data_IF_358369442815
#
_entry.id   IF_358369442815
#
_cell.length_a   1.000
_cell.length_b   1.000
_cell.length_c   1.000
_cell.angle_alpha   90.00
_cell.angle_beta   90.00
_cell.angle_gamma   90.00
#
_symmetry.space_group_name_H-M   'P 1'
#
loop_
_entity.id
_entity.type
_entity.pdbx_description
1 polymer ?
#
# COMPACT_ATOMS: atom_id res chain seq x y z
N UNK A 1 -6.18 -82.23 121.06
CA UNK A 1 -7.19 -81.23 121.06
C UNK A 1 -7.22 -80.88 119.54
N UNK A 2 -8.19 -81.12 118.99
CA UNK A 2 -9.30 -80.50 118.09
C UNK A 2 -8.66 -79.16 117.43
N UNK A 3 -8.54 -78.86 116.07
CA UNK A 3 -9.08 -78.14 115.29
C UNK A 3 -9.40 -78.47 114.11
N UNK A 4 -10.43 -77.96 113.82
CA UNK A 4 -11.13 -78.41 111.93
C UNK A 4 -10.63 -77.59 110.86
N UNK A 5 -10.41 -78.09 109.96
CA UNK A 5 -10.28 -77.80 108.91
C UNK A 5 -11.45 -77.52 107.78
N UNK A 6 -11.53 -76.24 107.30
CA UNK A 6 -12.33 -75.64 105.98
C UNK A 6 -12.08 -75.77 104.72
N UNK A 7 -12.45 -76.95 103.73
CA UNK A 7 -12.29 -76.62 102.54
C UNK A 7 -13.35 -75.65 101.99
N UNK A 8 -12.78 -74.43 101.25
CA UNK A 8 -13.46 -73.95 100.00
C UNK A 8 -13.31 -74.44 98.97
N UNK A 9 -15.05 -74.61 97.72
CA UNK A 9 -15.01 -74.90 96.66
C UNK A 9 -14.68 -73.54 96.12
N UNK A 10 -13.79 -73.75 94.82
CA UNK A 10 -13.58 -72.33 93.84
C UNK A 10 -13.28 -73.32 92.48
N UNK A 11 -13.92 -73.20 91.61
CA UNK A 11 -13.60 -73.54 89.97
C UNK A 11 -14.82 -73.93 89.15
N UNK A 12 -15.77 -72.88 88.94
CA UNK A 12 -16.72 -72.73 87.94
C UNK A 12 -16.81 -71.41 87.22
N UNK A 13 -16.44 -70.60 87.58
CA UNK A 13 -16.60 -69.11 86.83
C UNK A 13 -15.99 -69.02 86.50
N UNK A 14 -14.65 -69.11 86.64
CA UNK A 14 -13.18 -68.67 85.67
C UNK A 14 -12.96 -68.82 83.91
N UNK A 15 -13.67 -70.71 83.87
CA UNK A 15 -13.67 -71.37 82.93
C UNK A 15 -14.87 -70.35 81.42
N UNK A 16 -16.14 -70.08 81.92
CA UNK A 16 -16.37 -69.42 81.38
C UNK A 16 -16.98 -68.20 80.95
N UNK A 17 -16.33 -67.36 81.56
CA UNK A 17 -15.53 -66.14 81.66
C UNK A 17 -14.49 -65.58 80.36
N UNK A 18 -13.43 -67.47 80.32
CA UNK A 18 -12.50 -67.01 79.19
C UNK A 18 -13.27 -67.11 77.68
N UNK A 19 -14.15 -68.09 78.20
CA UNK A 19 -15.02 -68.23 76.72
C UNK A 19 -16.07 -67.41 76.18
N UNK A 20 -16.18 -66.21 77.21
CA UNK A 20 -17.06 -64.83 76.54
C UNK A 20 -15.98 -64.10 76.15
N UNK A 21 -14.72 -63.75 76.84
CA UNK A 21 -13.60 -62.82 76.08
C UNK A 21 -13.33 -63.64 75.00
N UNK A 22 -12.93 -64.62 74.59
CA UNK A 22 -12.61 -65.68 73.01
C UNK A 22 -13.84 -64.92 72.64
N UNK A 23 -14.97 -65.32 72.59
CA UNK A 23 -15.48 -64.65 71.31
C UNK A 23 -16.42 -63.29 71.24
N UNK A 24 -15.86 -62.99 72.25
CA UNK A 24 -16.07 -61.12 72.01
C UNK A 24 -14.81 -60.52 71.64
N UNK A 25 -13.48 -61.25 71.20
CA UNK A 25 -12.66 -60.82 70.84
C UNK A 25 -12.50 -61.81 69.08
N UNK A 26 -12.71 -62.50 69.07
CA UNK A 26 -13.30 -63.37 67.60
C UNK A 26 -14.72 -62.50 67.21
N UNK A 27 -15.60 -61.52 67.64
CA UNK A 27 -16.62 -60.73 67.20
C UNK A 27 -15.93 -59.72 66.84
N UNK A 28 -15.52 -58.80 67.76
CA UNK A 28 -14.07 -57.43 67.03
C UNK A 28 -13.40 -57.82 66.17
N UNK A 29 -12.68 -59.09 66.30
CA UNK A 29 -11.43 -59.31 64.70
C UNK A 29 -12.22 -59.33 63.59
N UNK A 30 -13.91 -60.12 63.42
CA UNK A 30 -14.80 -60.07 61.94
C UNK A 30 -15.37 -59.23 61.79
N UNK A 31 -15.52 -57.58 62.31
CA UNK A 31 -16.12 -56.65 62.43
C UNK A 31 -15.26 -55.73 62.11
N UNK A 32 -13.80 -56.15 62.60
CA UNK A 32 -12.66 -55.21 62.14
C UNK A 32 -12.11 -55.75 60.62
N UNK A 33 -12.54 -57.26 60.47
CA UNK A 33 -11.85 -57.43 58.94
C UNK A 33 -13.02 -56.81 57.85
N UNK A 34 -14.41 -56.96 58.57
CA UNK A 34 -15.38 -56.63 57.99
C UNK A 34 -15.63 -55.02 57.18
N UNK A 35 -14.89 -54.20 58.24
CA UNK A 35 -14.71 -52.86 57.68
C UNK A 35 -13.71 -52.43 57.41
N UNK A 36 -12.47 -53.57 56.83
CA UNK A 36 -11.07 -53.48 56.27
C UNK A 36 -11.68 -53.64 54.75
N UNK A 37 -12.57 -54.54 54.10
CA UNK A 37 -13.01 -55.34 53.36
C UNK A 37 -13.78 -54.02 52.74
N UNK A 38 -14.97 -53.40 53.37
CA UNK A 38 -15.59 -52.50 53.12
C UNK A 38 -14.76 -50.95 52.79
N UNK A 39 -13.83 -50.66 53.53
CA UNK A 39 -12.84 -49.84 53.35
C UNK A 39 -11.83 -50.00 51.59
N UNK A 40 -11.36 -50.92 51.56
CA UNK A 40 -11.42 -51.56 50.13
C UNK A 40 -11.98 -51.78 49.13
N UNK A 41 -13.48 -51.74 49.37
CA UNK A 41 -14.50 -52.19 48.28
C UNK A 41 -14.57 -50.86 47.66
N UNK A 42 -14.60 -49.99 49.06
CA UNK A 42 -14.64 -48.54 48.65
C UNK A 42 -14.05 -47.61 47.91
N UNK A 43 -12.93 -48.00 48.22
CA UNK A 43 -11.98 -47.22 47.54
C UNK A 43 -11.43 -47.87 45.92
N UNK A 44 -11.38 -49.29 45.75
CA UNK A 44 -11.64 -49.96 44.71
C UNK A 44 -13.06 -49.09 43.40
N UNK A 45 -13.83 -48.78 44.27
CA UNK A 45 -15.33 -48.21 43.77
C UNK A 45 -15.01 -47.02 43.57
N UNK A 46 -14.42 -46.20 43.83
CA UNK A 46 -13.62 -44.87 44.15
C UNK A 46 -13.24 -44.65 42.79
N UNK A 47 -11.58 -45.58 43.10
CA UNK A 47 -10.63 -45.70 41.75
C UNK A 47 -11.50 -46.65 40.43
N UNK A 48 -12.59 -47.03 40.38
CA UNK A 48 -13.06 -47.54 39.36
C UNK A 48 -14.01 -46.32 38.28
N UNK A 49 -14.18 -44.99 39.12
CA UNK A 49 -14.79 -44.02 38.57
C UNK A 49 -14.32 -43.98 37.24
N UNK A 50 -14.63 -43.52 36.14
CA UNK A 50 -14.06 -42.91 35.28
C UNK A 50 -13.42 -41.44 35.79
N UNK A 51 -12.49 -40.49 35.15
CA UNK A 51 -12.28 -39.45 35.64
C UNK A 51 -13.50 -38.64 35.19
N UNK A 52 -14.11 -37.46 35.69
CA UNK A 52 -14.94 -36.44 35.29
C UNK A 52 -14.22 -36.04 33.65
N UNK A 53 -14.79 -36.65 32.86
CA UNK A 53 -14.93 -35.71 31.18
C UNK A 53 -14.71 -34.69 31.49
N UNK A 54 -13.67 -34.14 30.87
CA UNK A 54 -13.31 -32.85 30.52
C UNK A 54 -14.24 -32.00 30.12
N UNK A 55 -14.72 -31.07 30.20
CA UNK A 55 -15.58 -30.25 29.55
C UNK A 55 -14.89 -28.80 28.99
N UNK A 56 -13.98 -28.73 30.07
CA UNK A 56 -13.57 -27.31 29.35
C UNK A 56 -11.88 -27.34 29.69
N UNK A 57 -11.38 -26.49 28.52
CA UNK A 57 -9.63 -26.05 28.29
C UNK A 57 -9.53 -24.54 29.50
N UNK A 58 -8.79 -25.11 30.63
CA UNK A 58 -8.31 -23.71 31.23
C UNK A 58 -7.09 -23.21 30.53
N UNK A 59 -6.79 -22.10 30.19
CA UNK A 59 -5.60 -21.10 30.43
C UNK A 59 -5.66 -19.87 30.85
N UNK A 60 -4.35 -19.34 30.72
CA UNK A 60 -3.93 -18.05 30.86
C UNK A 60 -4.30 -17.52 29.77
N UNK A 61 -4.72 -15.57 29.62
CA UNK A 61 -4.69 -15.06 28.64
C UNK A 61 -4.50 -13.58 28.49
N UNK A 62 -4.20 -13.18 27.39
CA UNK A 62 -3.67 -11.60 27.88
C UNK A 62 -5.19 -10.79 26.57
N UNK A 63 -5.91 -9.48 27.10
CA UNK A 63 -6.53 -8.97 26.48
C UNK A 63 -5.03 -8.08 25.07
N UNK A 64 -5.68 -8.25 24.37
CA UNK A 64 -4.85 -7.39 23.01
C UNK A 64 -5.56 -7.01 22.03
N UNK A 65 -5.39 -5.54 21.09
CA UNK A 65 -6.07 -5.08 20.16
C UNK A 65 -6.14 -6.32 19.15
N UNK A 66 -7.09 -6.98 18.09
CA UNK A 66 -6.95 -7.57 16.97
C UNK A 66 -5.81 -7.15 16.23
N UNK A 67 -5.59 -6.24 16.19
CA UNK A 67 -4.45 -5.33 14.85
C UNK A 67 -2.88 -5.99 15.32
N UNK A 68 -2.79 -6.06 16.73
CA UNK A 68 -1.24 -6.45 17.50
C UNK A 68 -1.40 -5.00 17.64
N UNK A 69 0.10 -4.55 18.85
CA UNK A 69 -0.04 -3.71 19.19
C UNK A 69 1.43 -3.26 18.17
N UNK A 70 1.17 -2.17 17.27
CA UNK A 70 2.37 -1.98 16.63
C UNK A 70 3.08 -0.75 17.24
N UNK A 71 4.64 -1.16 17.59
CA UNK A 71 5.45 0.11 18.12
C UNK A 71 5.67 0.73 16.78
N UNK A 72 5.72 2.34 17.07
CA UNK A 72 6.06 3.16 16.09
C UNK A 72 7.36 3.60 16.51
N UNK A 73 8.44 3.80 15.45
CA UNK A 73 9.85 4.61 15.65
C UNK A 73 10.27 5.80 14.66
N UNK A 74 11.16 6.41 14.61
CA UNK A 74 11.16 7.30 13.94
C UNK A 74 12.34 6.69 12.66
N UNK A 75 11.83 7.23 11.13
CA UNK A 75 12.65 6.61 10.16
C UNK A 75 14.05 6.75 9.73
N UNK A 76 14.39 8.13 10.93
CA UNK A 76 15.92 8.58 10.60
C UNK A 76 16.30 9.09 12.53
N UNK A 77 17.22 8.88 12.87
CA UNK A 77 17.95 9.50 14.03
C UNK A 77 17.78 11.02 14.11
N UNK A 78 17.47 11.61 15.34
CA UNK A 78 17.35 12.78 15.54
C UNK A 78 17.09 13.43 17.26
N UNK A 79 16.32 14.17 16.80
CA UNK A 79 16.00 14.85 18.52
C UNK A 79 14.41 14.95 18.39
N UNK A 80 13.49 14.66 19.18
CA UNK A 80 12.22 14.58 19.08
C UNK A 80 11.94 16.34 19.38
N UNK A 81 11.26 17.33 18.61
CA UNK A 81 10.78 18.24 19.00
C UNK A 81 9.79 18.10 19.34
N UNK A 82 8.59 17.65 19.20
CA UNK A 82 6.96 18.12 19.40
C UNK A 82 6.56 16.98 18.97
N UNK A 83 5.64 16.50 20.10
CA UNK A 83 4.36 15.32 19.91
C UNK A 83 3.18 16.08 19.93
N UNK A 84 2.26 15.64 18.58
CA UNK A 84 0.96 16.57 18.53
C UNK A 84 -0.56 15.75 18.90
N UNK A 85 0.18 15.05 19.35
CA UNK A 85 -1.05 14.04 20.17
C UNK A 85 -0.65 13.95 21.68
N UNK A 86 -1.18 12.50 22.35
CA UNK A 86 -1.83 12.39 24.24
C UNK A 86 -2.37 10.76 24.01
N UNK A 87 -1.41 10.33 24.40
CA UNK A 87 -1.96 8.90 25.41
C UNK A 87 -3.83 8.75 25.14
N UNK A 88 -3.79 7.85 24.86
CA UNK A 88 -5.71 7.61 24.60
C UNK A 88 -6.06 8.58 23.45
N UNK A 89 -5.18 9.09 22.62
CA UNK A 89 -5.78 9.88 21.41
C UNK A 89 -6.43 8.71 20.10
N UNK A 90 -7.24 8.70 19.68
CA UNK A 90 -7.62 8.04 18.37
C UNK A 90 -6.93 8.95 17.40
N UNK A 91 -6.33 8.31 16.62
CA UNK A 91 -5.32 8.72 14.80
C UNK A 91 -5.89 7.83 13.89
N UNK A 92 -5.62 8.51 12.65
CA UNK A 92 -5.90 7.94 11.50
C UNK A 92 -4.48 7.26 10.80
N UNK A 93 -4.88 6.76 9.75
CA UNK A 93 -3.21 6.85 9.04
C UNK A 93 -2.60 7.57 8.18
N UNK A 94 -1.81 7.55 8.29
CA UNK A 94 -1.14 8.94 7.95
C UNK A 94 -0.93 10.08 8.58
N UNK A 95 -1.90 9.84 9.81
CA UNK A 95 -1.55 11.51 10.80
C UNK A 95 -0.66 12.14 11.35
N UNK A 96 -0.04 13.06 10.79
CA UNK A 96 1.34 12.94 11.93
C UNK A 96 1.49 13.05 13.59
N UNK A 97 2.07 12.35 13.97
CA UNK A 97 2.35 11.77 15.33
C UNK A 97 3.35 12.91 16.18
N UNK A 98 4.19 12.99 15.35
CA UNK A 98 5.57 13.85 16.28
C UNK A 98 6.17 14.33 14.91
N UNK A 99 7.28 15.25 15.24
CA UNK A 99 8.44 15.82 14.63
C UNK A 99 9.74 16.02 15.04
N UNK A 100 10.16 15.94 14.48
CA UNK A 100 12.41 15.52 14.35
C UNK A 100 12.24 17.08 14.56
N UNK A 101 13.49 17.44 15.19
CA UNK A 101 14.36 19.16 15.54
C UNK A 101 14.40 19.87 14.00
N UNK A 102 15.15 19.20 12.98
CA UNK A 102 15.64 18.56 11.92
C UNK A 102 13.90 19.64 10.82
N UNK A 103 12.66 19.40 10.72
CA UNK A 103 11.25 19.11 10.63
C UNK A 103 11.16 20.84 10.45
N UNK A 104 11.59 21.84 10.68
CA UNK A 104 11.56 23.17 9.91
C UNK A 104 12.66 23.37 9.09
N UNK A 105 13.97 22.91 9.14
CA UNK A 105 14.92 23.46 8.01
C UNK A 105 14.36 22.29 7.09
N UNK A 106 14.45 21.16 6.79
CA UNK A 106 13.60 20.34 5.75
C UNK A 106 12.56 20.86 4.77
N UNK A 107 11.51 21.55 5.62
CA UNK A 107 10.28 22.52 5.55
C UNK A 107 10.91 23.70 4.52
N UNK A 108 11.52 24.14 5.69
CA UNK A 108 12.58 25.43 4.48
C UNK A 108 13.10 25.06 3.03
N UNK A 109 13.46 23.89 3.24
CA UNK A 109 14.33 23.22 2.26
C UNK A 109 13.43 22.75 0.64
N UNK A 110 12.37 22.19 1.55
CA UNK A 110 11.17 21.94 0.80
C UNK A 110 10.55 23.19 -0.15
N UNK A 111 9.98 24.09 0.32
CA UNK A 111 9.91 25.37 0.03
C UNK A 111 10.50 26.00 -0.93
N UNK A 112 11.95 25.99 -0.56
CA UNK A 112 12.81 26.51 -1.53
C UNK A 112 12.60 26.19 -3.00
N UNK A 113 12.45 24.60 -3.13
CA UNK A 113 13.17 23.58 -3.79
C UNK A 113 11.52 23.89 -4.85
N UNK A 114 10.49 23.70 -4.47
CA UNK A 114 9.31 24.41 -4.59
C UNK A 114 8.88 25.37 -5.64
N UNK A 115 9.83 26.34 -4.74
CA UNK A 115 10.01 27.64 -5.39
C UNK A 115 10.87 27.94 -6.68
N UNK A 116 11.92 26.91 -6.53
CA UNK A 116 12.98 26.97 -8.02
C UNK A 116 12.05 26.08 -9.09
N UNK A 117 11.23 25.32 -8.38
CA UNK A 117 9.94 24.51 -9.68
C UNK A 117 9.49 25.27 -10.19
N UNK A 118 8.57 26.31 -9.77
CA UNK A 118 7.84 27.61 -9.94
C UNK A 118 8.35 28.54 -10.62
N UNK A 119 9.55 28.63 -10.52
CA UNK A 119 10.46 29.51 -11.60
C UNK A 119 10.91 29.09 -12.71
N UNK A 120 11.20 27.73 -12.43
CA UNK A 120 11.52 27.21 -13.59
C UNK A 120 10.40 26.75 -14.79
N UNK A 121 9.33 26.79 -14.39
CA UNK A 121 7.81 26.43 -15.11
C UNK A 121 7.70 27.91 -15.83
N UNK A 122 7.73 29.10 -14.93
CA UNK A 122 6.99 30.52 -15.25
C UNK A 122 8.34 30.45 -16.74
N UNK A 123 9.64 30.33 -16.46
CA UNK A 123 10.54 30.76 -17.51
C UNK A 123 9.99 29.95 -19.12
N UNK A 124 9.73 28.61 -18.64
CA UNK A 124 9.40 27.76 -19.51
C UNK A 124 7.98 28.01 -20.34
N UNK A 125 7.02 28.73 -20.05
CA UNK A 125 5.77 28.93 -20.19
C UNK A 125 6.53 30.16 -21.17
N UNK A 126 7.02 31.56 -20.60
CA UNK A 126 7.57 32.67 -21.03
C UNK A 126 8.58 32.43 -22.63
N UNK A 127 9.31 31.12 -22.79
CA UNK A 127 9.92 30.70 -23.50
C UNK A 127 9.12 29.88 -24.66
N UNK A 128 8.23 29.32 -24.51
CA UNK A 128 6.93 28.59 -25.43
C UNK A 128 6.00 29.79 -26.02
N UNK A 129 5.99 30.78 -25.50
CA UNK A 129 4.85 31.81 -25.46
C UNK A 129 6.00 32.45 -26.92
N UNK A 130 7.52 32.79 -26.50
CA UNK A 130 8.29 33.42 -27.50
C UNK A 130 8.82 32.58 -28.87
N UNK A 131 8.72 31.72 -28.50
CA UNK A 131 9.09 30.15 -29.32
C UNK A 131 7.31 30.06 -30.44
N UNK A 132 6.78 30.59 -30.05
CA UNK A 132 5.27 30.27 -30.50
C UNK A 132 4.91 31.68 -31.21
N UNK A 133 5.54 32.24 -31.23
CA UNK A 133 5.34 33.52 -31.49
C UNK A 133 6.60 33.75 -33.01
N UNK A 134 7.70 33.50 -32.57
CA UNK A 134 8.83 33.22 -33.64
C UNK A 134 8.44 32.27 -34.70
N UNK A 135 7.46 31.05 -34.35
CA UNK A 135 6.85 30.25 -35.49
C UNK A 135 5.95 30.85 -36.44
N UNK A 136 5.03 31.67 -35.49
CA UNK A 136 4.00 32.16 -36.57
C UNK A 136 4.78 33.16 -37.68
N UNK A 137 5.69 34.26 -36.64
CA UNK A 137 6.31 35.36 -37.63
C UNK A 137 7.36 34.63 -39.31
N UNK A 138 7.90 33.48 -39.00
CA UNK A 138 8.52 32.68 -39.53
C UNK A 138 7.84 32.32 -40.61
N UNK A 139 6.27 31.32 -39.97
CA UNK A 139 5.23 31.12 -41.15
C UNK A 139 4.43 31.93 -41.66
N UNK A 140 4.29 33.41 -41.22
CA UNK A 140 3.63 34.41 -42.09
C UNK A 140 4.57 34.84 -43.02
N UNK A 141 6.23 35.10 -42.84
CA UNK A 141 7.07 35.24 -43.79
C UNK A 141 6.77 34.19 -45.02
N UNK A 142 6.93 33.49 -45.01
CA UNK A 142 6.68 31.90 -45.94
C UNK A 142 5.23 32.33 -46.65
N UNK A 143 4.42 32.67 -46.36
CA UNK A 143 3.05 33.03 -47.05
C UNK A 143 3.22 34.31 -47.81
N UNK A 144 3.95 35.43 -47.12
CA UNK A 144 4.27 36.53 -47.92
C UNK A 144 5.15 35.97 -48.94
N UNK A 145 5.87 35.76 -49.26
CA UNK A 145 6.35 34.70 -50.19
C UNK A 145 5.99 34.43 -51.58
N UNK A 146 5.46 33.26 -51.03
CA UNK A 146 4.52 32.57 -51.75
C UNK A 146 4.02 33.16 -52.74
N UNK A 147 2.69 33.57 -52.36
CA UNK A 147 1.37 34.37 -52.79
C UNK A 147 1.89 35.37 -54.35
N UNK A 148 2.75 36.39 -53.88
CA UNK A 148 3.20 36.76 -55.29
C UNK A 148 3.54 36.00 -56.15
N UNK A 149 4.71 35.19 -55.58
CA UNK A 149 5.02 34.24 -56.68
C UNK A 149 4.31 33.43 -57.85
N UNK A 150 3.20 33.00 -56.99
CA UNK A 150 1.59 31.74 -57.29
C UNK A 150 0.60 32.81 -58.52
N UNK A 151 0.83 34.37 -57.68
CA UNK A 151 0.12 35.11 -58.51
C UNK A 151 1.24 35.52 -60.14
N UNK A 152 2.58 35.75 -60.15
CA UNK A 152 3.34 35.87 -60.86
C UNK A 152 3.33 34.69 -62.01
N UNK A 153 3.85 33.40 -61.68
CA UNK A 153 3.74 32.05 -62.60
C UNK A 153 2.11 31.88 -63.20
N UNK A 154 0.87 32.19 -62.56
CA UNK A 154 -0.29 32.23 -63.09
C UNK A 154 -0.67 33.44 -64.13
N UNK A 155 0.21 34.94 -64.08
CA UNK A 155 0.08 36.11 -64.84
C UNK A 155 1.26 35.32 -66.48
N UNK A 156 2.31 34.82 -66.05
CA UNK A 156 3.30 33.61 -66.90
C UNK A 156 2.37 32.84 -67.58
N UNK A 157 1.60 31.86 -67.12
CA UNK A 157 0.96 30.93 -68.01
C UNK A 157 -0.39 31.17 -68.64
N UNK A 158 -1.23 32.59 -68.42
CA UNK A 158 -2.40 33.37 -68.70
C UNK A 158 -1.20 33.88 -70.17
N UNK A 159 -0.23 34.33 -70.31
CA UNK A 159 0.05 34.96 -71.47
C UNK A 159 0.70 33.91 -72.57
N UNK A 160 1.46 32.74 -72.01
CA UNK A 160 1.77 31.67 -72.56
C UNK A 160 0.63 30.78 -73.28
N UNK A 161 -0.98 31.09 -72.79
CA UNK A 161 -2.38 30.47 -73.47
C UNK A 161 -2.49 31.90 -74.60
N UNK A 162 -2.28 32.55 -74.57
CA UNK A 162 -2.51 34.11 -74.95
C UNK A 162 -1.29 33.71 -76.44
N UNK A 163 -0.40 33.41 -76.42
CA UNK A 163 0.58 33.37 -77.22
C UNK A 163 0.41 31.86 -78.22
N UNK A 164 -0.06 30.92 -77.75
CA UNK A 164 -0.58 29.52 -77.86
C UNK A 164 -2.05 30.07 -78.64
N UNK A 165 -2.75 30.59 -78.33
CA UNK A 165 -4.19 30.91 -79.47
C UNK A 165 -3.46 31.86 -80.64
N UNK A 166 -2.37 32.98 -80.14
CA UNK A 166 -2.12 33.59 -81.78
C UNK A 166 -1.40 32.60 -82.54
N UNK A 167 -0.34 32.15 -81.93
CA UNK A 167 0.42 30.40 -83.29
C UNK A 167 -0.98 29.63 -83.66
N UNK A 168 -1.88 28.78 -83.26
CA UNK A 168 -2.84 28.49 -84.06
C UNK A 168 -3.73 29.52 -85.07
N UNK A 169 -4.03 30.39 -84.75
CA UNK A 169 -4.31 31.33 -85.93
C UNK A 169 -3.52 31.54 -86.97
N UNK A 170 -2.08 32.27 -86.56
CA UNK A 170 -0.97 31.92 -87.67
C UNK A 170 -0.48 30.82 -88.34
N UNK A 171 -0.79 29.84 -87.88
CA UNK A 171 -0.35 28.39 -88.63
C UNK A 171 -1.79 28.15 -89.79
N UNK A 172 -3.32 28.38 -88.88
CA UNK A 172 -4.27 28.50 -89.54
C UNK A 172 -4.03 29.25 -91.45
N UNK A 173 -3.76 30.53 -90.78
CA UNK A 173 -3.16 31.40 -92.30
C UNK A 173 -2.05 30.86 -92.96
N UNK A 174 -1.37 30.44 -92.10
CA UNK A 174 -0.27 29.87 -93.66
C UNK A 174 -0.38 28.72 -93.88
N UNK A 175 -1.33 27.67 -93.36
CA UNK A 175 -1.78 26.44 -93.89
C UNK A 175 -2.82 27.37 -95.26
N UNK A 176 -3.47 28.65 -95.46
CA UNK A 176 -4.06 28.88 -96.37
C UNK A 176 -2.61 29.54 -97.41
N UNK A 177 -2.23 30.29 -96.80
CA UNK A 177 -1.23 31.06 -98.14
C UNK A 177 -0.06 29.50 -98.41
N UNK A 178 -0.30 28.97 -97.89
CA UNK A 178 0.81 27.90 -98.43
C UNK A 178 0.21 26.87 -99.77
N UNK A 179 -1.39 27.44 -99.70
CA UNK A 179 -2.82 26.73 -100.54
C UNK A 179 -2.86 27.80 -101.78
N UNK A 180 -2.63 29.07 -101.34
CA UNK A 180 -2.71 30.29 -102.68
C UNK A 180 -1.13 30.86 -103.23
N UNK A 181 0.02 30.16 -102.33
CA UNK A 181 0.95 29.76 -103.27
C UNK A 181 1.40 29.71 -104.23
N UNK A 182 0.55 27.83 -104.14
CA UNK A 182 0.54 26.42 -104.88
C UNK A 182 -0.34 27.22 -106.11
N UNK A 183 -1.45 27.47 -106.11
CA UNK A 183 -2.10 28.18 -107.16
C UNK A 183 -2.24 29.38 -107.80
N UNK A 184 -0.55 29.79 -107.50
CA UNK A 184 0.24 31.15 -108.13
C UNK A 184 -0.60 32.64 -107.44
N UNK A 185 -1.39 32.61 -106.71
CA UNK A 185 -2.32 33.81 -106.10
C UNK A 185 -1.33 35.08 -105.10
N UNK A 186 -0.22 34.26 -104.97
CA UNK A 186 0.66 35.24 -103.72
C UNK A 186 1.89 34.99 -103.66
N UNK A 187 2.59 35.74 -103.67
CA UNK A 187 3.90 35.73 -103.45
C UNK A 187 5.04 35.13 -102.74
N UNK A 188 6.39 34.44 -103.03
CA UNK A 188 7.06 33.81 -102.40
C UNK A 188 7.41 34.53 -100.99
N UNK A 189 7.34 35.70 -101.14
CA UNK A 189 7.92 36.61 -100.35
C UNK A 189 6.56 36.87 -99.10
N UNK A 190 5.42 36.62 -99.59
CA UNK A 190 4.23 36.97 -99.03
C UNK A 190 4.05 35.69 -97.71
N UNK A 191 4.77 34.22 -98.52
CA UNK A 191 4.62 33.18 -97.81
C UNK A 191 5.82 33.26 -96.64
N UNK A 192 6.57 33.66 -97.04
CA UNK A 192 8.11 33.71 -96.26
C UNK A 192 7.79 34.32 -94.60
N UNK A 193 6.96 35.25 -95.09
CA UNK A 193 6.42 36.21 -94.15
C UNK A 193 5.90 36.03 -92.94
N UNK A 194 4.82 35.20 -93.62
CA UNK A 194 3.78 34.35 -92.83
C UNK A 194 4.23 33.29 -92.01
N UNK A 195 5.87 32.27 -92.44
CA UNK A 195 5.96 31.52 -92.21
C UNK A 195 7.24 32.05 -91.10
N UNK A 196 7.49 33.04 -90.86
CA UNK A 196 8.61 34.17 -90.12
C UNK A 196 7.95 34.12 -88.72
N UNK A 197 6.52 34.76 -89.43
CA UNK A 197 5.32 35.30 -88.01
C UNK A 197 4.97 33.71 -87.13
N UNK A 198 4.94 32.43 -88.04
CA UNK A 198 5.00 31.48 -86.90
C UNK A 198 5.85 30.83 -86.10
N UNK A 199 7.51 31.13 -86.89
CA UNK A 199 8.75 30.76 -85.97
C UNK A 199 9.16 31.77 -84.97
N UNK A 200 8.39 32.97 -85.08
CA UNK A 200 8.67 33.87 -83.98
C UNK A 200 8.00 34.07 -82.85
N UNK A 201 6.52 33.33 -83.17
CA UNK A 201 5.47 33.17 -82.47
C UNK A 201 5.71 31.76 -81.34
N UNK A 202 6.33 31.06 -82.05
CA UNK A 202 7.10 29.29 -81.57
C UNK A 202 8.51 30.14 -80.39
N UNK A 203 8.72 31.00 -80.76
CA UNK A 203 10.54 31.22 -80.12
C UNK A 203 9.69 32.05 -78.84
N UNK A 204 8.68 32.49 -79.39
CA UNK A 204 7.84 33.53 -77.92
C UNK A 204 7.63 32.54 -77.21
N UNK A 205 6.66 31.62 -77.23
CA UNK A 205 6.17 30.74 -76.18
C UNK A 205 6.88 29.88 -75.42
N UNK A 206 8.60 29.20 -76.27
CA UNK A 206 9.93 28.79 -75.88
C UNK A 206 10.36 29.78 -74.87
N UNK A 207 10.20 30.70 -74.86
CA UNK A 207 11.02 32.15 -74.03
C UNK A 207 10.51 32.24 -72.79
N UNK A 208 8.76 32.42 -73.27
CA UNK A 208 7.47 32.30 -72.53
C UNK A 208 7.83 31.17 -71.03
N UNK A 209 7.64 29.98 -71.40
CA UNK A 209 7.98 28.45 -71.14
C UNK A 209 9.02 28.81 -69.75
N UNK A 210 10.35 28.85 -70.80
CA UNK A 210 11.37 29.31 -69.79
C UNK A 210 11.18 30.17 -68.80
N UNK A 211 10.59 30.96 -68.93
CA UNK A 211 10.37 32.46 -68.11
C UNK A 211 9.42 31.63 -66.82
N UNK A 212 8.74 30.87 -66.81
CA UNK A 212 7.56 30.53 -66.32
C UNK A 212 8.54 28.97 -65.29
N UNK A 213 9.36 28.43 -66.03
CA UNK A 213 9.96 27.33 -65.12
C UNK A 213 10.99 28.33 -64.20
N UNK A 214 11.50 29.34 -64.78
CA UNK A 214 11.86 30.00 -63.59
C UNK A 214 11.59 30.36 -62.62
N UNK A 215 10.45 31.44 -62.71
CA UNK A 215 9.48 31.52 -61.40
C UNK A 215 9.60 30.46 -60.76
N UNK A 216 8.94 29.25 -61.46
CA UNK A 216 8.58 28.07 -60.51
C UNK A 216 9.38 27.55 -59.85
N UNK A 217 10.72 27.33 -60.06
CA UNK A 217 12.40 27.36 -59.45
C UNK A 217 12.53 28.16 -58.23
N UNK A 218 12.39 28.81 -58.67
CA UNK A 218 13.11 30.19 -57.49
C UNK A 218 11.92 30.12 -56.58
N UNK A 219 10.26 30.19 -56.44
CA UNK A 219 9.66 29.79 -56.01
C UNK A 219 9.64 28.59 -54.87
N UNK A 220 9.82 27.26 -56.13
CA UNK A 220 10.31 26.25 -54.98
C UNK A 220 11.27 26.33 -53.87
N UNK A 221 12.64 27.07 -54.12
CA UNK A 221 13.78 27.29 -53.52
C UNK A 221 13.50 28.47 -52.38
N UNK A 222 12.53 29.21 -52.83
CA UNK A 222 12.00 30.28 -51.87
C UNK A 222 11.45 29.50 -50.36
N UNK A 223 10.71 28.64 -50.92
CA UNK A 223 9.63 28.34 -49.67
C UNK A 223 10.53 26.91 -49.17
N UNK A 224 11.67 26.08 -49.76
CA UNK A 224 12.49 25.56 -49.22
C UNK A 224 13.61 25.90 -48.08
N UNK A 225 13.38 27.44 -48.53
CA UNK A 225 14.46 28.02 -47.28
C UNK A 225 13.22 28.73 -46.10
N UNK A 226 12.52 28.89 -46.46
CA UNK A 226 11.13 29.23 -45.47
C UNK A 226 10.63 27.97 -44.73
N UNK A 227 10.36 26.90 -45.40
CA UNK A 227 10.08 25.51 -44.60
C UNK A 227 11.68 25.28 -43.37
N UNK A 228 12.81 25.65 -43.94
CA UNK A 228 14.05 24.97 -43.08
C UNK A 228 13.86 26.36 -41.88
N UNK A 229 13.42 27.83 -42.11
CA UNK A 229 13.53 28.94 -40.93
C UNK A 229 12.38 28.53 -40.34
N UNK A 230 11.04 27.92 -40.05
CA UNK A 230 10.02 27.17 -39.77
C UNK A 230 10.72 26.02 -38.75
N UNK A 231 11.74 25.46 -39.36
CA UNK A 231 11.98 24.17 -39.00
C UNK A 231 13.31 24.82 -37.70
N UNK A 232 13.96 25.35 -37.93
CA UNK A 232 15.19 25.90 -36.86
C UNK A 232 14.14 26.46 -36.09
N UNK A 233 12.91 27.53 -36.34
CA UNK A 233 12.29 28.01 -34.94
C UNK A 233 11.82 26.84 -34.29
N UNK A 234 11.33 25.91 -35.00
CA UNK A 234 10.62 24.86 -33.63
C UNK A 234 11.71 24.18 -33.40
N UNK A 235 12.64 23.78 -33.57
CA UNK A 235 13.93 23.16 -32.57
C UNK A 235 14.20 24.13 -31.43
N UNK A 236 14.23 25.52 -31.62
CA UNK A 236 14.63 26.21 -30.61
C UNK A 236 13.85 26.31 -29.35
N UNK A 237 12.57 26.04 -30.08
CA UNK A 237 11.66 26.18 -29.15
C UNK A 237 11.54 24.98 -28.22
N UNK A 238 12.02 23.56 -28.99
CA UNK A 238 12.42 22.43 -28.50
C UNK A 238 13.93 22.33 -27.44
N UNK A 239 14.68 22.97 -27.81
CA UNK A 239 16.03 23.11 -27.19
C UNK A 239 15.77 23.95 -25.94
N UNK A 240 15.03 24.93 -25.75
CA UNK A 240 13.95 25.90 -24.91
C UNK A 240 13.46 25.01 -23.52
N UNK A 241 12.55 24.43 -23.96
CA UNK A 241 12.20 23.34 -23.04
C UNK A 241 13.02 22.54 -21.74
N UNK A 242 13.66 22.06 -22.82
CA UNK A 242 15.34 21.12 -22.33
C UNK A 242 16.08 22.04 -21.34
N UNK A 243 16.75 23.17 -21.59
CA UNK A 243 17.56 23.91 -20.83
C UNK A 243 16.59 24.91 -19.61
N UNK A 244 15.07 25.01 -19.88
CA UNK A 244 14.59 25.88 -18.38
C UNK A 244 14.57 24.68 -17.28
N UNK A 245 15.24 23.50 -17.38
CA UNK A 245 15.82 22.82 -16.27
C UNK A 245 14.36 22.63 -15.06
N UNK A 246 13.17 22.18 -15.62
CA UNK A 246 11.97 21.57 -15.00
C UNK A 246 11.75 20.14 -14.26
N UNK A 247 12.41 19.88 -15.08
CA UNK A 247 12.65 18.26 -14.72
C UNK A 247 13.75 18.21 -13.86
N UNK A 248 14.94 19.10 -13.65
CA UNK A 248 15.83 18.73 -12.76
C UNK A 248 15.08 19.12 -11.50
N UNK A 249 14.19 20.27 -11.60
CA UNK A 249 13.91 21.18 -10.25
C UNK A 249 12.61 20.39 -9.60
N UNK A 250 12.01 19.33 -10.68
CA UNK A 250 11.20 18.21 -9.96
C UNK A 250 11.94 17.73 -9.33
N UNK A 251 12.25 17.39 -9.65
CA UNK A 251 13.51 15.76 -8.90
C UNK A 251 13.95 16.47 -7.39
N UNK A 252 14.41 17.69 -7.36
CA UNK A 252 14.91 17.90 -6.39
C UNK A 252 13.87 18.60 -5.29
N UNK A 253 12.59 19.05 -6.10
CA UNK A 253 11.50 19.09 -5.25
C UNK A 253 11.00 17.66 -4.29
N UNK A 254 11.09 16.35 -5.39
CA UNK A 254 10.67 15.18 -5.18
C UNK A 254 11.60 14.67 -3.48
N UNK A 255 13.15 15.42 -3.78
CA UNK A 255 14.15 14.81 -3.16
C UNK A 255 13.52 15.58 -1.80
N UNK A 256 13.21 16.99 -1.77
CA UNK A 256 13.64 17.51 -0.75
C UNK A 256 12.17 17.41 0.27
N UNK A 257 11.01 16.59 -0.56
CA UNK A 257 9.74 15.73 0.10
C UNK A 257 9.97 14.41 0.90
N UNK A 258 10.95 13.63 -0.27
CA UNK A 258 11.40 12.32 0.60
C UNK A 258 11.93 12.99 2.06
N UNK A 259 13.18 13.82 2.16
CA UNK A 259 14.28 14.15 3.38
C UNK A 259 12.29 14.62 4.08
N UNK A 260 12.07 15.80 4.18
CA UNK A 260 10.99 16.54 4.82
C UNK A 260 9.63 15.01 5.41
N UNK A 261 9.80 14.06 4.77
CA UNK A 261 8.39 13.03 4.75
C UNK A 261 9.48 12.36 6.04
N UNK A 262 10.85 12.07 6.12
CA UNK A 262 11.16 11.36 7.49
C UNK A 262 11.63 12.46 8.41
N UNK A 263 11.68 13.28 8.79
CA UNK A 263 11.55 13.93 9.78
C UNK A 263 9.87 14.32 10.28
N UNK A 264 9.14 13.56 9.77
CA UNK A 264 8.23 13.54 10.98
C UNK A 264 7.41 11.92 10.99
N UNK A 265 7.12 11.43 12.27
CA UNK A 265 6.42 10.70 12.75
C UNK A 265 4.95 9.96 12.31
N UNK A 266 4.49 9.19 11.44
CA UNK A 266 3.48 9.32 11.09
C UNK A 266 2.66 7.71 11.88
N UNK A 267 1.31 7.66 11.68
CA UNK A 267 0.44 6.54 12.55
C UNK A 267 0.71 5.39 10.73
N UNK A 268 0.97 4.69 11.26
CA UNK A 268 1.39 3.41 9.75
C UNK A 268 -0.31 2.77 9.80
N UNK A 269 -1.38 2.87 10.47
CA UNK A 269 -3.00 2.63 10.66
C UNK A 269 -3.75 3.63 11.41
N UNK A 270 -4.88 3.10 11.02
CA UNK A 270 -6.16 4.05 12.30
C UNK A 270 -5.77 3.36 13.37
N UNK A 271 -5.84 3.35 14.55
CA UNK A 271 -5.98 3.15 15.74
C UNK A 271 -5.68 3.93 17.15
N UNK A 272 -5.70 3.49 18.36
CA UNK A 272 -5.51 4.36 19.21
C UNK A 272 -3.83 4.43 20.08
N UNK A 273 -3.73 5.36 20.47
CA UNK A 273 -2.36 5.56 20.94
C UNK A 273 -2.05 5.12 22.19
N UNK A 274 -1.79 4.36 22.71
CA UNK A 274 -1.59 3.06 24.10
C UNK A 274 -0.84 3.90 24.90
N UNK A 275 0.42 4.41 24.27
CA UNK A 275 1.69 4.72 25.66
C UNK A 275 2.17 5.57 24.78
N UNK A 276 3.11 6.57 25.37
CA UNK A 276 4.45 7.35 24.93
C UNK A 276 5.36 7.25 25.68
N UNK A 277 6.32 6.96 24.66
CA UNK A 277 7.99 6.21 25.63
C UNK A 277 9.17 7.03 25.67
N UNK A 278 8.70 8.39 24.92
CA UNK A 278 9.88 9.36 24.49
C UNK A 278 9.01 10.64 24.72
N UNK A 279 10.04 12.00 25.80
CA UNK A 279 9.79 13.26 25.47
C UNK A 279 10.17 14.05 24.05
N UNK A 280 9.51 15.36 24.24
CA UNK A 280 10.31 16.47 23.63
C UNK A 280 11.41 16.68 24.56
N UNK A 281 12.65 16.48 23.48
CA UNK A 281 13.65 17.36 23.88
C UNK A 281 15.07 15.57 23.87
N UNK A 282 14.26 14.57 23.87
CA UNK A 282 15.10 13.52 23.96
C UNK A 282 15.55 12.84 22.74
N UNK A 283 16.79 12.24 22.40
CA UNK A 283 17.27 11.89 21.18
C UNK A 283 16.37 10.62 20.68
N UNK A 284 16.22 10.32 19.82
CA UNK A 284 15.47 9.04 18.68
C UNK A 284 16.20 8.31 18.13
N UNK A 285 16.40 7.32 17.84
CA UNK A 285 16.74 6.26 16.63
C UNK A 285 15.57 4.96 16.48
N UNK A 286 16.06 4.11 16.44
CA UNK A 286 15.66 2.71 16.21
C UNK A 286 14.57 2.64 17.34
N UNK A 287 14.56 3.43 18.30
CA UNK A 287 13.53 2.92 19.44
C UNK A 287 12.23 3.35 19.37
N UNK A 288 11.61 2.60 20.32
CA UNK A 288 10.07 2.81 20.35
C UNK A 288 9.55 3.54 20.75
N UNK A 289 9.04 4.24 20.47
CA UNK A 289 8.75 5.80 19.75
C UNK A 289 7.16 5.83 20.77
N UNK A 290 6.31 5.18 20.64
CA UNK A 290 4.49 4.97 20.94
C UNK A 290 4.47 3.60 20.55
N UNK A 291 3.43 3.53 21.23
CA UNK A 291 2.37 2.24 20.90
C UNK A 291 1.03 1.88 20.29
N UNK A 292 0.56 2.07 19.06
CA UNK A 292 -0.39 2.29 18.20
C UNK A 292 -1.33 0.67 18.66
N UNK A 293 -2.17 0.53 18.86
CA UNK A 293 -3.16 -0.65 18.80
C UNK A 293 -4.72 0.54 18.10
N UNK A 294 -5.54 -1.04 17.55
CA UNK A 294 -7.31 -0.74 17.32
C UNK A 294 -7.87 -1.16 18.38
N UNK A 295 -8.00 -0.29 19.80
CA UNK A 295 -8.74 -0.67 20.67
C UNK A 295 -10.26 -0.94 20.27
N UNK A 296 -11.15 -0.71 18.91
CA UNK A 296 -12.12 -1.01 18.55
C UNK A 296 -12.50 -1.94 18.45
N UNK A 297 -11.91 -3.07 18.42
CA UNK A 297 -11.78 -4.60 18.21
C UNK A 297 -10.86 -5.25 18.90
N UNK A 298 -10.94 -5.91 20.29
CA UNK A 298 -10.10 -6.62 20.90
C UNK A 298 -10.47 -8.29 20.97
N UNK A 299 -9.45 -8.94 21.00
CA UNK A 299 -8.78 -10.18 21.31
C UNK A 299 -8.51 -10.45 22.44
N UNK A 300 -8.46 -11.69 23.02
CA UNK A 300 -7.72 -12.49 24.24
C UNK A 300 -7.06 -13.51 23.62
N UNK A 301 -5.88 -13.39 23.94
CA UNK A 301 -4.75 -14.61 23.39
C UNK A 301 -4.80 -15.10 24.38
N UNK A 302 -5.23 -15.86 24.45
CA UNK A 302 -5.67 -17.20 25.41
C UNK A 302 -3.87 -18.67 25.37
N UNK A 303 -3.05 -18.46 26.33
CA UNK A 303 -2.16 -19.62 26.19
C UNK A 303 -2.18 -20.79 26.55
N UNK A 304 -3.04 -21.63 25.33
CA UNK A 304 -2.92 -23.01 26.12
C UNK A 304 -1.62 -24.00 26.05
N UNK A 305 -2.04 -24.77 26.67
CA UNK A 305 -0.78 -25.92 27.11
C UNK A 305 -0.59 -27.15 25.60
N UNK A 306 0.08 -27.36 24.69
CA UNK A 306 0.31 -28.30 24.13
C UNK A 306 -0.34 -29.66 24.23
N UNK A 307 -0.60 -30.20 25.54
CA UNK A 307 -1.41 -31.24 26.21
C UNK A 307 -2.66 -31.23 25.86
N UNK A 308 -3.25 -29.81 25.77
CA UNK A 308 -4.74 -29.29 25.78
C UNK A 308 -5.23 -28.89 23.97
N UNK A 309 -4.52 -28.37 23.63
CA UNK A 309 -4.37 -27.59 22.18
C UNK A 309 -5.21 -28.57 21.42
N UNK A 310 -4.86 -30.02 21.29
CA UNK A 310 -5.91 -30.95 20.54
C UNK A 310 -7.37 -31.00 21.08
N UNK A 311 -7.73 -30.34 22.24
CA UNK A 311 -8.88 -30.52 22.63
C UNK A 311 -9.54 -28.96 21.65
N UNK A 312 -9.24 -28.41 21.43
CA UNK A 312 -9.73 -26.80 21.15
C UNK A 312 -10.02 -26.83 19.21
N UNK A 313 -11.17 -26.27 19.15
CA UNK A 313 -11.59 -26.09 17.79
C UNK A 313 -11.94 -24.93 17.65
N UNK A 314 -11.90 -24.39 16.40
CA UNK A 314 -12.26 -22.78 15.94
C UNK A 314 -13.80 -23.00 15.88
N UNK A 315 -14.35 -21.72 16.66
CA UNK A 315 -16.11 -21.80 16.90
C UNK A 315 -16.38 -22.60 17.90
N UNK A 316 -15.54 -22.49 18.76
CA UNK A 316 -16.25 -23.12 20.14
C UNK A 316 -16.18 -21.78 20.81
N UNK A 317 -17.17 -21.73 22.00
CA UNK A 317 -17.44 -20.74 23.14
C UNK A 317 -16.36 -20.63 24.11
N UNK A 318 -15.53 -19.53 24.41
CA UNK A 318 -15.12 -19.00 25.73
C UNK A 318 -15.72 -18.13 26.59
N UNK A 319 -15.11 -18.38 27.89
CA UNK A 319 -15.81 -17.93 28.77
C UNK A 319 -14.58 -16.98 29.51
N UNK A 320 -14.12 -15.69 29.63
CA UNK A 320 -13.12 -14.87 29.90
C UNK A 320 -13.85 -14.03 31.13
N UNK A 321 -12.48 -14.23 32.15
CA UNK A 321 -13.14 -13.72 33.66
C UNK A 321 -11.57 -12.86 34.38
N UNK A 322 -11.82 -11.48 35.06
CA UNK A 322 -10.71 -10.94 34.93
C UNK A 322 -10.38 -11.53 36.93
N UNK A 323 -8.85 -11.95 36.46
CA UNK A 323 -8.25 -12.36 37.77
C UNK A 323 -7.83 -11.62 39.52
N UNK A 324 -7.86 -10.18 38.22
CA UNK A 324 -7.96 -9.33 39.14
C UNK A 324 -8.77 -8.13 39.82
N UNK A 325 -10.40 -8.77 39.01
CA UNK A 325 -11.11 -7.09 39.11
C UNK A 325 -11.29 -6.48 38.50
N UNK A 326 -10.58 -6.23 37.33
CA UNK A 326 -10.52 -5.09 36.55
C UNK A 326 -11.46 -4.77 35.87
N UNK A 327 -12.48 -5.81 35.68
CA UNK A 327 -13.85 -5.75 35.36
C UNK A 327 -14.58 -6.91 35.71
N UNK A 328 -15.81 -6.45 36.36
CA UNK A 328 -16.85 -7.80 36.54
C UNK A 328 -17.70 -8.31 36.12
N UNK A 329 -17.94 -9.63 36.63
CA UNK A 329 -18.54 -10.76 35.72
C UNK A 329 -17.88 -11.50 34.69
N UNK A 330 -18.27 -12.08 33.67
CA UNK A 330 -17.41 -12.50 32.68
C UNK A 330 -17.83 -12.18 31.61
N UNK A 331 -16.51 -12.03 30.17
CA UNK A 331 -16.92 -11.88 28.97
C UNK A 331 -17.02 -13.22 27.99
N UNK A 332 -18.10 -13.33 27.42
CA UNK A 332 -17.92 -14.35 26.55
C UNK A 332 -16.82 -14.21 25.10
N UNK A 333 -16.52 -15.05 24.65
CA UNK A 333 -15.81 -14.73 23.22
C UNK A 333 -16.00 -16.27 22.66
N UNK A 334 -15.35 -16.15 21.33
CA UNK A 334 -15.31 -17.58 20.22
C UNK A 334 -14.26 -17.82 19.65
N UNK A 335 -13.77 -18.82 20.04
CA UNK A 335 -12.26 -19.08 19.16
C UNK A 335 -11.90 -19.20 17.58
N UNK A 336 -11.33 -18.33 17.29
CA UNK A 336 -11.36 -17.87 15.96
C UNK A 336 -9.67 -18.30 14.85
N UNK A 337 -8.62 -18.50 15.78
CA UNK A 337 -7.59 -18.77 14.93
C UNK A 337 -6.87 -19.79 16.31
N UNK A 338 -6.00 -20.38 16.15
CA UNK A 338 -5.16 -21.40 16.59
C UNK A 338 -3.80 -21.41 16.37
N UNK A 339 -3.02 -20.65 16.76
CA UNK A 339 -1.46 -20.63 16.68
C UNK A 339 -0.70 -21.87 16.06
N UNK A 340 -0.24 -21.61 15.11
CA UNK A 340 0.74 -22.97 14.28
C UNK A 340 2.62 -22.83 14.85
N UNK A 341 2.38 -22.18 15.76
CA UNK A 341 4.12 -21.90 16.59
C UNK A 341 3.40 -22.65 17.90
N UNK A 342 4.64 -23.70 18.34
CA UNK A 342 4.54 -23.42 20.09
C UNK A 342 5.73 -22.63 20.10
N UNK A 343 5.05 -22.36 21.75
CA UNK A 343 6.50 -21.24 22.53
C UNK A 343 6.88 -22.07 23.48
N UNK A 344 7.18 -21.22 24.12
CA UNK A 344 7.75 -21.33 25.64
C UNK A 344 6.95 -19.97 26.33
N UNK A 345 6.07 -20.91 27.44
CA UNK A 345 5.25 -20.00 28.62
C UNK A 345 5.80 -18.72 29.27
N UNK A 346 5.69 -17.70 28.36
CA UNK A 346 6.00 -16.21 29.34
C UNK A 346 5.35 -15.62 30.01
N UNK A 347 3.80 -16.04 30.09
CA UNK A 347 3.21 -15.38 31.27
C UNK A 347 3.23 -15.61 33.01
N UNK A 348 3.99 -16.62 33.29
CA UNK A 348 4.34 -17.43 34.40
C UNK A 348 5.31 -17.13 34.83
N UNK A 349 6.53 -16.34 34.82
CA UNK A 349 7.53 -15.70 34.98
C UNK A 349 7.98 -15.48 36.31
N UNK A 350 7.19 -15.60 37.12
CA UNK A 350 6.53 -15.40 38.68
C UNK A 350 7.87 -15.94 39.17
N UNK A 351 7.70 -17.48 38.99
CA UNK A 351 8.32 -18.23 39.06
C UNK A 351 9.29 -19.54 38.94
N UNK A 352 10.58 -19.29 38.52
CA UNK A 352 11.70 -19.70 37.26
C UNK A 352 11.75 -21.22 37.32
N UNK A 353 11.51 -21.59 38.27
CA UNK A 353 11.34 -23.30 39.19
C UNK A 353 10.31 -24.31 38.75
N UNK A 354 9.26 -23.81 38.55
CA UNK A 354 8.12 -24.59 38.33
C UNK A 354 7.83 -24.76 37.44
N UNK A 355 8.04 -24.04 36.26
CA UNK A 355 7.37 -24.40 34.23
C UNK A 355 8.31 -23.95 33.50
N UNK A 356 9.58 -23.89 33.70
CA UNK A 356 10.65 -24.36 32.71
C UNK A 356 10.86 -24.54 31.34
N UNK A 357 9.82 -25.98 31.06
CA UNK A 357 9.77 -26.53 29.84
C UNK A 357 7.92 -26.25 29.94
N UNK A 358 6.97 -25.78 30.28
CA UNK A 358 5.57 -25.66 30.00
C UNK A 358 5.74 -24.94 28.03
N UNK A 359 5.29 -25.89 27.18
CA UNK A 359 5.06 -25.36 26.24
C UNK A 359 3.64 -25.03 25.26
N UNK A 360 3.61 -24.18 25.06
CA UNK A 360 2.09 -23.22 24.86
C UNK A 360 1.86 -22.99 23.69
N UNK A 361 0.33 -23.21 23.12
CA UNK A 361 0.28 -22.75 21.58
C UNK A 361 -1.29 -21.58 22.23
N UNK A 362 -0.72 -20.30 21.18
CA UNK A 362 -1.57 -19.35 21.53
C UNK A 362 -2.52 -19.46 20.48
N UNK A 363 -3.87 -19.18 21.32
CA UNK A 363 -5.15 -19.19 20.63
C UNK A 363 -6.05 -17.75 20.87
N UNK A 364 -6.45 -17.90 19.46
CA UNK A 364 -6.86 -15.78 19.30
C UNK A 364 -8.63 -16.18 19.69
N UNK A 365 -9.08 -15.62 20.40
CA UNK A 365 -10.50 -15.83 21.08
C UNK A 365 -11.02 -14.13 20.52
N UNK A 366 -11.91 -14.12 19.59
CA UNK A 366 -13.05 -12.90 19.09
C UNK A 366 -14.09 -12.88 20.62
N UNK A 367 -13.55 -11.69 21.36
CA UNK A 367 -14.36 -11.18 22.11
C UNK A 367 -15.27 -10.45 22.17
N UNK A 368 -17.01 -10.31 22.62
CA UNK A 368 -17.60 -9.84 22.60
C UNK A 368 -17.54 -7.93 23.39
N UNK A 369 -17.64 -7.11 22.32
CA UNK A 369 -16.69 -5.93 22.34
C UNK A 369 -18.12 -4.65 23.51
N UNK A 370 -16.54 -4.58 24.04
CA UNK A 370 -17.42 -4.07 25.71
C UNK A 370 -16.31 -2.48 26.14
N UNK A 371 -17.18 -1.85 26.20
CA UNK A 371 -16.48 -0.19 26.81
C UNK A 371 -15.40 -0.24 27.69
N UNK A 372 -15.27 -1.33 28.41
CA UNK A 372 -14.64 -1.33 29.61
C UNK A 372 -13.54 -2.77 29.14
N UNK A 373 -13.49 -3.31 28.06
CA UNK A 373 -12.40 -4.04 27.55
C UNK A 373 -11.47 -3.19 26.82
N UNK A 374 -12.14 -1.99 25.97
CA UNK A 374 -11.54 -1.49 25.24
C UNK A 374 -9.97 -0.29 25.56
N UNK A 375 -9.96 -0.36 26.73
CA UNK A 375 -9.12 0.42 27.72
C UNK A 375 -7.86 -0.69 28.58
N UNK A 376 -8.14 -1.68 28.55
CA UNK A 376 -7.09 -2.63 28.91
C UNK A 376 -6.03 -3.69 28.35
N UNK A 377 -5.78 -3.06 27.61
CA UNK A 377 -4.67 -4.04 26.79
C UNK A 377 -3.50 -4.49 27.68
N UNK A 378 -3.29 -5.88 27.49
CA UNK A 378 -2.46 -6.35 28.25
C UNK A 378 -2.53 -6.92 30.02
N UNK A 379 -3.82 -6.62 29.54
CA UNK A 379 -4.70 -7.59 31.21
C UNK A 379 -4.42 -9.06 30.61
N UNK A 380 -4.36 -9.08 31.99
CA UNK A 380 -4.47 -10.99 32.36
C UNK A 380 -5.14 -11.43 33.06
N UNK A 381 -5.86 -12.51 32.02
CA UNK A 381 -7.29 -12.91 32.45
C UNK A 381 -7.16 -14.36 32.12
N UNK A 382 -8.52 -15.08 33.29
CA UNK A 382 -8.31 -16.61 32.74
C UNK A 382 -8.98 -17.10 31.98
N UNK A 383 -9.22 -18.05 31.52
CA UNK A 383 -9.82 -18.54 29.94
C UNK A 383 -10.44 -19.74 30.49
N UNK A 384 -11.85 -19.89 30.09
CA UNK A 384 -12.29 -21.38 30.01
C UNK A 384 -12.77 -21.52 28.30
N UNK A 385 -12.73 -22.72 27.34
CA UNK A 385 -12.89 -22.75 26.39
C UNK A 385 -13.65 -24.22 26.64
N UNK A 386 -15.30 -23.75 26.05
CA UNK A 386 -16.13 -25.12 26.37
C UNK A 386 -15.84 -26.12 25.09
N UNK A 387 -15.34 -27.20 25.37
CA UNK A 387 -14.86 -28.24 24.32
C UNK A 387 -16.08 -29.07 23.44
N UNK A 388 -17.12 -28.87 24.19
CA UNK A 388 -18.50 -29.32 23.73
C UNK A 388 -19.21 -27.99 22.93
N UNK A 389 -18.97 -27.24 22.62
CA UNK A 389 -19.51 -26.06 21.93
C UNK A 389 -19.67 -26.14 20.24
N UNK A 390 -18.41 -26.55 19.90
CA UNK A 390 -17.87 -26.88 18.60
C UNK A 390 -18.59 -27.74 17.85
N UNK A 391 -19.35 -29.10 18.05
CA UNK A 391 -19.76 -30.25 17.08
C UNK A 391 -21.50 -29.44 16.95
N UNK A 392 -21.64 -28.38 16.22
CA UNK A 392 -22.70 -28.53 15.32
C UNK A 392 -22.50 -28.58 13.68
#
# INVERSE_FOLDING_TARGET
MVTQSAQRPFRKTSFWIGIALLLLAGSASLLALRSIQQSRQAAIEEAAKPPPERVDVAALGRIEPKSEVIDIAAAETGVLSRILIEEGSQVEAGQILAELDMYDIRKAERDYAASQLAEAQQTLAAERSLGEARIAEATTKAGQIDQPQIQAIEAQSAEIRSLEARLSLAKIDLARFENLLAQGAITQQEFDRQQTEVDELISNIANAIATKKQLELARSTDLENAAAQVSMAKADLQLAAVETGVTSAQQNLALAEARLNRTVIKAPSTGQILDIYVRPGEAVSNNRLMSLGNTNEMYVVAEVYETDVGLVNIGQNATITSRNGAFQGSLSGTVETIGLQIFKNDVLDDDPAANADARIVEVRIAVDQDEAVAMLTNLQVDVLIDIKSGES
#
